data_IF_754709379008
#
_entry.id   IF_754709379008
#
_cell.length_a   1.000
_cell.length_b   1.000
_cell.length_c   1.000
_cell.angle_alpha   90.00
_cell.angle_beta   90.00
_cell.angle_gamma   90.00
#
_symmetry.space_group_name_H-M   'P 1'
#
loop_
_entity.id
_entity.type
_entity.pdbx_description
1 polymer ?
#
# COMPACT_ATOMS: atom_id res chain seq x y z
N UNK A 1 7.49 0.45 26.31
CA UNK A 1 7.23 0.47 24.96
C UNK A 1 6.99 -0.74 24.11
N UNK A 2 5.52 -0.94 23.60
CA UNK A 2 5.62 -2.11 22.98
C UNK A 2 5.86 -2.60 22.69
N UNK A 3 6.62 -1.97 21.27
CA UNK A 3 7.55 -2.70 19.86
C UNK A 3 8.72 -3.38 20.69
N UNK A 4 9.23 -2.88 21.80
CA UNK A 4 10.72 -3.58 22.41
C UNK A 4 10.09 -5.16 22.93
N UNK A 5 9.27 -5.25 23.50
CA UNK A 5 8.30 -6.06 24.71
C UNK A 5 8.20 -7.28 23.84
N UNK A 6 7.21 -6.87 22.83
CA UNK A 6 7.07 -7.93 21.30
C UNK A 6 8.32 -8.13 21.24
N UNK A 7 9.58 -7.78 21.15
CA UNK A 7 10.85 -8.39 19.84
C UNK A 7 11.65 -8.73 20.87
N UNK A 8 11.17 -8.72 22.42
CA UNK A 8 12.03 -9.48 23.56
C UNK A 8 11.15 -10.79 23.80
N UNK A 9 10.45 -11.13 23.03
CA UNK A 9 9.62 -12.51 23.26
C UNK A 9 9.67 -13.39 21.75
N UNK A 10 10.69 -12.48 21.15
CA UNK A 10 11.31 -13.50 20.04
C UNK A 10 13.39 -13.53 19.78
N UNK A 11 13.62 -12.63 20.37
CA UNK A 11 15.01 -12.46 20.57
C UNK A 11 15.78 -12.65 21.99
N UNK A 12 16.25 -14.23 21.70
CA UNK A 12 16.85 -15.05 22.82
C UNK A 12 18.33 -13.98 23.23
N UNK A 13 19.01 -13.36 22.31
CA UNK A 13 20.52 -12.76 22.11
C UNK A 13 20.27 -11.36 23.00
N UNK A 14 21.03 -11.23 24.25
CA UNK A 14 21.00 -10.27 24.94
C UNK A 14 21.77 -9.17 24.42
N UNK A 15 22.92 -8.98 23.55
CA UNK A 15 23.51 -8.27 23.07
C UNK A 15 22.54 -7.75 21.82
N UNK A 16 22.02 -9.19 20.70
CA UNK A 16 21.34 -8.44 19.54
C UNK A 16 19.82 -7.21 20.35
N UNK A 17 19.34 -7.73 21.57
CA UNK A 17 17.89 -6.90 21.97
C UNK A 17 18.81 -5.50 22.94
N UNK A 18 19.76 -5.45 23.36
CA UNK A 18 20.64 -4.08 23.36
C UNK A 18 20.81 -3.16 22.24
N UNK A 19 21.04 -4.19 20.96
CA UNK A 19 21.26 -3.19 19.82
C UNK A 19 20.26 -2.88 19.16
N UNK A 20 19.19 -3.77 19.67
CA UNK A 20 17.59 -3.42 18.46
C UNK A 20 17.21 -2.23 19.82
N UNK A 21 17.25 -2.23 21.29
CA UNK A 21 16.83 -1.25 21.93
C UNK A 21 17.10 0.12 21.32
N UNK A 22 18.44 0.16 21.26
CA UNK A 22 19.30 1.27 20.32
C UNK A 22 18.12 1.74 19.48
N UNK A 23 18.60 0.88 18.31
CA UNK A 23 18.02 1.26 17.03
C UNK A 23 16.69 2.16 17.14
N UNK A 24 16.14 1.53 18.17
CA UNK A 24 13.81 2.06 18.27
C UNK A 24 14.55 3.31 18.65
N UNK A 25 15.22 3.73 19.77
CA UNK A 25 15.30 5.00 20.93
C UNK A 25 15.82 5.90 20.52
N UNK A 26 17.44 5.51 20.17
CA UNK A 26 18.06 6.66 20.13
C UNK A 26 17.90 7.21 18.13
N UNK A 27 17.53 6.99 17.46
CA UNK A 27 16.99 7.08 16.15
C UNK A 27 15.58 7.49 16.18
N UNK A 28 15.03 8.14 16.89
CA UNK A 28 13.37 8.71 17.26
C UNK A 28 13.60 10.42 16.42
N UNK A 29 12.79 10.75 15.71
CA UNK A 29 13.30 12.29 15.26
C UNK A 29 12.90 12.94 16.52
N UNK A 30 13.45 14.00 16.59
CA UNK A 30 13.57 14.90 18.09
C UNK A 30 12.29 15.48 18.36
N UNK A 31 11.10 15.58 17.72
CA UNK A 31 10.07 15.79 18.24
C UNK A 31 9.12 15.22 18.44
N UNK A 32 9.24 13.61 17.99
CA UNK A 32 7.81 12.94 18.25
C UNK A 32 8.10 11.76 19.36
N UNK A 33 7.19 11.74 20.28
CA UNK A 33 7.88 10.49 21.56
C UNK A 33 7.25 9.55 21.60
N UNK A 34 6.76 9.34 19.94
CA UNK A 34 6.18 7.91 19.48
C UNK A 34 6.55 8.00 18.01
N UNK A 35 6.42 6.61 17.59
CA UNK A 35 6.71 6.24 16.14
C UNK A 35 7.97 5.37 16.01
N UNK A 36 8.38 5.01 14.19
CA UNK A 36 9.50 4.58 14.12
C UNK A 36 9.90 5.47 12.92
N UNK A 37 11.40 5.82 12.58
CA UNK A 37 11.61 6.70 11.93
C UNK A 37 11.35 6.21 10.73
N UNK A 38 11.21 6.93 9.62
CA UNK A 38 10.59 6.96 8.37
C UNK A 38 11.56 6.53 7.08
N UNK A 39 11.79 6.28 6.28
CA UNK A 39 13.07 5.97 5.66
C UNK A 39 14.33 4.86 5.71
N UNK A 40 14.15 4.13 7.14
CA UNK A 40 15.18 3.00 7.60
C UNK A 40 14.48 1.51 6.64
N UNK A 41 15.27 0.83 6.18
CA UNK A 41 14.74 -0.43 6.03
C UNK A 41 14.25 -1.57 7.74
N UNK A 42 14.95 -1.16 8.47
CA UNK A 42 14.65 -1.68 9.62
C UNK A 42 13.30 -1.30 10.03
N UNK A 43 12.80 -0.03 9.82
CA UNK A 43 11.32 0.44 10.48
C UNK A 43 10.32 -0.40 9.72
N UNK A 44 10.57 -0.48 8.58
CA UNK A 44 9.60 -1.64 7.65
C UNK A 44 9.44 -3.14 8.35
N UNK A 45 10.33 -3.93 8.73
CA UNK A 45 10.24 -4.95 9.86
C UNK A 45 9.74 -4.92 10.82
N UNK A 46 10.00 -3.97 11.48
CA UNK A 46 9.41 -3.31 13.21
C UNK A 46 8.19 -3.50 13.13
N UNK A 47 7.69 -2.24 12.43
CA UNK A 47 6.11 -2.10 11.46
C UNK A 47 5.47 -3.47 11.40
N UNK A 48 6.09 -4.19 10.61
CA UNK A 48 5.54 -6.40 10.03
C UNK A 48 5.57 -6.87 11.74
N UNK A 49 6.42 -6.70 12.43
CA UNK A 49 6.33 -7.25 13.46
C UNK A 49 5.19 -7.06 14.57
N UNK A 50 5.36 -5.45 14.56
CA UNK A 50 4.46 -4.92 15.52
C UNK A 50 2.80 -5.12 15.32
N UNK A 51 2.12 -5.02 13.78
CA UNK A 51 1.57 -5.53 13.12
C UNK A 51 1.28 -6.85 13.04
N UNK A 52 2.14 -7.30 13.18
CA UNK A 52 2.03 -9.15 13.57
C UNK A 52 0.51 -9.57 14.83
N UNK A 53 1.06 -8.72 15.71
CA UNK A 53 0.08 -8.65 16.67
C UNK A 53 -1.67 -8.42 16.39
N UNK A 54 -1.68 -7.80 15.62
CA UNK A 54 -3.14 -7.75 14.71
C UNK A 54 -3.47 -8.82 14.38
N UNK A 55 -2.16 -9.62 13.73
CA UNK A 55 -2.77 -11.03 12.54
C UNK A 55 -2.97 -11.89 12.94
N UNK A 56 -2.04 -12.25 14.14
CA UNK A 56 -2.28 -13.11 15.56
C UNK A 56 -3.66 -13.07 16.00
N UNK A 57 -4.24 -12.07 16.77
CA UNK A 57 -5.40 -11.81 17.05
C UNK A 57 -6.61 -12.20 16.26
N UNK A 58 -6.80 -11.35 14.99
CA UNK A 58 -7.82 -11.66 14.14
C UNK A 58 -7.76 -13.20 13.43
N UNK A 59 -6.16 -13.87 13.31
CA UNK A 59 -6.40 -15.56 12.90
C UNK A 59 -6.46 -16.45 14.45
N UNK A 60 -6.39 -16.31 15.10
CA UNK A 60 -6.49 -17.21 16.62
C UNK A 60 -7.26 -16.86 17.24
N UNK A 61 -7.66 -15.65 17.53
CA UNK A 61 -8.58 -15.23 19.04
C UNK A 61 -10.02 -15.33 17.88
N UNK A 62 -10.13 -14.55 17.13
CA UNK A 62 -11.45 -13.86 16.19
C UNK A 62 -11.83 -14.99 15.35
N UNK A 63 -10.45 -16.07 14.93
CA UNK A 63 -11.26 -17.14 13.82
C UNK A 63 -10.81 -16.71 12.91
N UNK A 64 -10.65 -15.65 11.94
CA UNK A 64 -11.28 -14.85 10.68
C UNK A 64 -9.84 -15.57 9.69
N UNK A 65 -10.58 -16.49 8.97
CA UNK A 65 -9.95 -16.79 7.28
C UNK A 65 -9.84 -15.80 6.79
N UNK A 66 -10.95 -15.10 6.47
CA UNK A 66 -10.78 -14.30 4.87
C UNK A 66 -10.27 -13.09 5.59
N UNK A 67 -9.02 -12.85 5.91
CA UNK A 67 -8.18 -11.56 6.21
C UNK A 67 -7.08 -11.63 5.46
N UNK A 68 -6.61 -10.29 5.06
CA UNK A 68 -5.05 -10.03 4.08
C UNK A 68 -5.00 -8.66 4.58
N UNK A 69 -3.24 -8.45 5.06
CA UNK A 69 -2.99 -7.46 5.49
C UNK A 69 -1.77 -7.33 4.58
N UNK A 70 -1.45 -5.71 3.76
CA UNK A 70 -0.38 -5.13 3.41
C UNK A 70 0.40 -3.86 4.16
N UNK A 71 1.26 -3.98 4.49
CA UNK A 71 2.22 -3.03 5.97
C UNK A 71 0.69 -2.47 6.88
N UNK A 72 0.46 -1.42 6.93
CA UNK A 72 -0.66 -1.00 7.72
C UNK A 72 -2.14 -0.95 6.86
N UNK A 73 -2.15 -1.20 5.85
CA UNK A 73 -3.54 -1.55 5.00
C UNK A 73 -4.33 -3.12 4.99
N UNK A 74 -5.46 -3.22 5.51
CA UNK A 74 -5.81 -4.60 5.94
C UNK A 74 -6.98 -5.18 5.14
N UNK A 75 -7.99 -5.81 4.90
CA UNK A 75 -8.99 -6.31 4.55
C UNK A 75 -9.38 -7.52 5.41
N UNK A 76 -10.86 -7.49 5.72
CA UNK A 76 -11.40 -8.08 6.00
C UNK A 76 -12.54 -8.75 5.71
N UNK A 77 -12.96 -9.80 4.97
CA UNK A 77 -14.30 -10.27 4.63
C UNK A 77 -15.71 -10.89 5.41
N UNK A 78 -16.23 -10.49 5.58
CA UNK A 78 -17.47 -10.60 6.42
C UNK A 78 -18.63 -11.06 5.36
N UNK A 79 -19.88 -11.71 6.13
CA UNK A 79 -20.98 -11.86 5.68
C UNK A 79 -22.22 -11.23 5.48
N UNK A 80 -22.42 -10.09 6.68
CA UNK A 80 -23.29 -9.23 6.69
C UNK A 80 -22.43 -7.69 7.44
N UNK A 81 -23.56 -6.51 6.74
CA UNK A 81 -23.06 -5.10 8.13
C UNK A 81 -22.98 -5.70 9.20
N UNK A 82 -23.87 -6.17 9.56
CA UNK A 82 -23.66 -6.20 11.32
C UNK A 82 -22.57 -6.85 11.86
N UNK A 83 -21.82 -7.70 11.77
CA UNK A 83 -20.47 -8.71 11.68
C UNK A 83 -19.39 -7.39 11.24
N UNK A 84 -19.62 -6.74 9.92
CA UNK A 84 -18.59 -5.94 9.99
C UNK A 84 -18.78 -4.80 10.59
N UNK A 85 -19.69 -4.30 11.34
CA UNK A 85 -19.79 -3.05 12.38
C UNK A 85 -19.11 -3.64 13.81
N UNK A 86 -19.46 -4.59 14.34
CA UNK A 86 -19.17 -5.29 15.19
C UNK A 86 -17.22 -5.74 15.46
N UNK A 87 -16.79 -6.17 14.31
CA UNK A 87 -15.70 -6.76 14.31
C UNK A 87 -14.99 -5.08 14.04
N UNK A 88 -15.03 -4.16 13.56
CA UNK A 88 -14.57 -3.13 13.62
C UNK A 88 -14.57 -2.43 15.23
N UNK A 89 -15.68 -2.52 15.83
CA UNK A 89 -15.32 -2.01 16.90
C UNK A 89 -14.61 -3.00 17.80
N UNK A 90 -14.44 -3.85 17.41
CA UNK A 90 -13.88 -5.13 18.35
C UNK A 90 -12.17 -4.99 17.58
N UNK A 91 -11.70 -4.99 16.70
CA UNK A 91 -10.07 -4.89 16.44
C UNK A 91 -9.98 -3.14 16.80
N UNK A 92 -10.80 -2.16 16.56
CA UNK A 92 -10.02 -0.70 17.17
C UNK A 92 -10.00 -1.10 18.50
N UNK A 93 -10.73 -1.67 19.26
CA UNK A 93 -10.70 -1.90 20.68
C UNK A 93 -9.14 -2.52 20.98
N UNK A 94 -9.21 -3.43 20.08
CA UNK A 94 -7.34 -4.55 20.38
C UNK A 94 -6.12 -3.51 20.13
N UNK A 95 -6.29 -2.99 18.86
CA UNK A 95 -5.64 -1.43 18.63
C UNK A 95 -5.19 -0.74 19.45
N UNK A 96 -6.35 -0.44 19.85
CA UNK A 96 -6.22 0.91 21.22
C UNK A 96 -5.54 0.35 22.74
N UNK A 97 -5.71 -0.85 23.00
CA UNK A 97 -5.65 -1.15 24.32
C UNK A 97 -4.41 -2.07 24.34
N UNK A 98 -3.80 -2.69 23.40
CA UNK A 98 -3.14 -3.48 23.12
C UNK A 98 -1.51 -3.28 22.11
N UNK A 99 -1.33 -2.32 21.20
CA UNK A 99 -0.51 -1.85 20.07
C UNK A 99 -1.02 -0.13 20.45
N UNK A 100 -1.73 0.67 21.25
CA UNK A 100 -1.77 1.91 21.14
C UNK A 100 -1.83 2.59 19.52
N UNK A 101 -2.63 2.06 19.02
CA UNK A 101 -2.65 2.24 17.63
C UNK A 101 -4.45 2.48 17.53
N UNK A 102 -4.66 3.50 16.66
CA UNK A 102 -5.98 3.81 15.97
C UNK A 102 -6.36 3.54 14.72
N UNK A 103 -7.45 3.08 14.29
CA UNK A 103 -8.00 2.87 12.89
C UNK A 103 -8.17 4.47 12.45
N UNK A 104 -7.58 4.13 11.02
CA UNK A 104 -7.49 5.60 10.45
C UNK A 104 -9.36 5.77 10.35
N UNK A 105 -9.36 7.35 10.16
CA UNK A 105 -11.04 7.91 10.07
C UNK A 105 -11.63 7.35 8.97
N UNK A 106 -10.44 6.90 7.74
CA UNK A 106 -11.04 6.55 6.24
C UNK A 106 -11.54 5.23 6.33
N UNK A 107 -11.20 4.15 7.14
CA UNK A 107 -11.81 2.89 7.58
C UNK A 107 -12.99 2.77 7.69
N UNK A 108 -13.94 2.06 6.80
CA UNK A 108 -14.81 1.65 6.16
C UNK A 108 -15.44 0.34 6.03
N UNK A 109 -16.67 0.22 6.16
CA UNK A 109 -17.02 -1.29 5.34
C UNK A 109 -18.29 -1.23 4.19
N UNK A 110 -18.49 -1.42 3.23
CA UNK A 110 -18.70 -1.70 1.98
C UNK A 110 -19.39 -2.99 1.24
N UNK A 111 -20.30 -3.14 0.64
CA UNK A 111 -20.42 -4.35 -0.20
C UNK A 111 -19.51 -4.49 -1.49
N UNK A 112 -19.31 -6.00 -1.38
CA UNK A 112 -17.80 -6.40 -2.12
C UNK A 112 -18.25 -6.01 -3.74
N UNK A 113 -19.89 -5.77 -4.09
CA UNK A 113 -20.11 -5.12 -5.73
C UNK A 113 -19.18 -3.95 -5.81
N UNK A 114 -19.19 -3.24 -4.84
CA UNK A 114 -18.18 -1.84 -5.22
C UNK A 114 -16.49 -2.30 -5.26
N UNK A 115 -16.52 -3.11 -4.91
CA UNK A 115 -14.59 -3.76 -5.11
C UNK A 115 -13.64 -2.83 -4.03
N UNK A 116 -12.62 -3.65 -3.80
CA UNK A 116 -11.70 -2.87 -2.55
C UNK A 116 -10.63 -2.59 -3.34
N UNK A 117 -10.59 -1.07 -2.62
CA UNK A 117 -9.50 -0.28 -3.17
C UNK A 117 -7.89 -1.20 -2.19
N UNK A 118 -6.89 -1.92 -2.86
CA UNK A 118 -5.81 -2.62 -1.91
C UNK A 118 -4.58 -2.47 -3.11
N UNK A 119 -3.51 -2.25 -2.78
CA UNK A 119 -2.48 -2.60 -3.21
C UNK A 119 -2.27 -1.38 -4.72
N UNK A 120 -2.82 -0.57 -4.85
CA UNK A 120 -2.82 0.53 -6.28
C UNK A 120 -3.94 -0.56 -6.67
N UNK A 121 -5.04 -1.22 -6.65
CA UNK A 121 -6.05 -1.85 -7.78
C UNK A 121 -7.16 -1.44 -6.73
N UNK A 122 -8.59 -1.56 -7.43
CA UNK A 122 -9.61 -2.20 -7.15
C UNK A 122 -10.35 -3.01 -7.62
N UNK A 123 -10.23 -4.00 -6.64
CA UNK A 123 -10.47 -6.08 -6.71
C UNK A 123 -12.03 -6.02 -6.62
N UNK A 124 -12.18 -6.21 -7.19
CA UNK A 124 -13.72 -7.09 -7.73
C UNK A 124 -13.65 -8.17 -7.62
N UNK A 125 -15.33 -9.14 -6.85
CA UNK A 125 -15.01 -10.81 -7.40
C UNK A 125 -14.81 -11.37 -8.29
N UNK A 126 -14.84 -10.85 -9.32
CA UNK A 126 -14.11 -11.51 -11.07
C UNK A 126 -13.21 -10.37 -11.70
N UNK A 127 -12.99 -9.72 -11.16
CA UNK A 127 -11.34 -9.02 -11.98
C UNK A 127 -11.34 -8.04 -11.13
N UNK A 128 -10.16 -7.16 -11.54
CA UNK A 128 -9.44 -5.97 -11.01
C UNK A 128 -9.28 -4.88 -12.14
N UNK A 129 -9.20 -3.50 -11.82
CA UNK A 129 -9.01 -2.45 -11.85
C UNK A 129 -7.79 -1.86 -11.52
N UNK A 130 -7.41 -0.88 -12.41
CA UNK A 130 -6.54 0.20 -11.96
C UNK A 130 -7.31 0.99 -10.89
N UNK A 131 -6.72 1.69 -9.85
CA UNK A 131 -7.45 2.75 -9.07
C UNK A 131 -7.30 3.92 -9.83
N UNK A 132 -8.42 4.69 -9.67
CA UNK A 132 -8.99 5.98 -10.40
C UNK A 132 -7.85 6.83 -10.13
N UNK A 133 -7.20 6.90 -9.36
CA UNK A 133 -5.84 7.28 -9.00
C UNK A 133 -5.11 7.67 -10.12
N UNK A 134 -4.02 6.18 -10.62
CA UNK A 134 -3.57 5.60 -11.20
C UNK A 134 -3.66 5.81 -12.37
N UNK A 135 -4.82 5.82 -13.23
CA UNK A 135 -5.75 6.36 -14.39
C UNK A 135 -5.70 7.77 -14.65
N UNK A 136 -5.87 8.47 -13.67
CA UNK A 136 -5.51 10.19 -14.01
C UNK A 136 -4.44 10.33 -14.03
N UNK A 137 -3.24 9.89 -12.97
CA UNK A 137 -1.87 10.33 -13.27
C UNK A 137 -1.26 10.36 -14.61
N UNK A 138 -1.36 8.95 -15.21
CA UNK A 138 -1.12 8.21 -16.20
C UNK A 138 -1.50 9.49 -17.69
N UNK A 139 -3.32 9.88 -17.72
CA UNK A 139 -3.60 10.57 -18.65
C UNK A 139 -2.50 12.15 -18.43
N UNK A 140 -2.16 12.44 -16.89
CA UNK A 140 -1.89 13.69 -16.70
C UNK A 140 -0.62 13.24 -17.65
N UNK A 141 0.33 12.52 -17.09
CA UNK A 141 1.69 12.66 -17.73
C UNK A 141 1.42 12.55 -19.21
N UNK A 142 0.80 11.65 -20.24
CA UNK A 142 0.84 11.84 -21.22
C UNK A 142 0.56 13.20 -22.05
N UNK A 143 -0.25 14.40 -21.46
CA UNK A 143 -0.55 15.38 -21.32
C UNK A 143 0.52 16.53 -21.48
N UNK A 144 1.37 15.85 -20.45
CA UNK A 144 2.85 16.80 -20.36
C UNK A 144 3.52 16.25 -21.14
N UNK A 145 4.16 15.06 -21.46
CA UNK A 145 4.79 14.55 -21.99
C UNK A 145 4.87 14.90 -23.51
N UNK A 146 3.59 14.76 -24.04
CA UNK A 146 2.96 15.11 -25.70
C UNK A 146 3.52 17.17 -25.77
N UNK A 147 3.49 17.62 -24.99
CA UNK A 147 3.39 18.91 -24.83
C UNK A 147 4.74 19.52 -25.12
N UNK A 148 5.58 18.34 -24.23
CA UNK A 148 7.52 18.25 -23.93
C UNK A 148 7.54 18.14 -25.30
N UNK A 149 7.36 16.90 -25.82
CA UNK A 149 7.74 16.72 -27.51
C UNK A 149 7.55 17.72 -28.53
N UNK A 150 6.10 18.18 -28.60
CA UNK A 150 5.93 19.09 -29.08
C UNK A 150 7.15 20.71 -29.03
N UNK A 151 7.76 20.62 -28.10
CA UNK A 151 8.68 21.85 -27.71
C UNK A 151 10.03 21.69 -27.86
N UNK A 152 10.23 19.89 -29.02
CA UNK A 152 11.58 19.52 -28.52
C UNK A 152 12.02 19.34 -27.26
N UNK A 153 11.76 19.68 -26.34
CA UNK A 153 11.93 19.15 -25.14
C UNK A 153 11.80 17.83 -24.52
N UNK A 154 11.56 16.70 -24.75
CA UNK A 154 11.07 15.67 -24.07
C UNK A 154 12.71 15.16 -23.72
N UNK A 155 12.63 14.02 -22.86
CA UNK A 155 13.69 13.21 -22.16
C UNK A 155 13.17 11.83 -22.86
N UNK A 156 13.15 11.71 -23.73
CA UNK A 156 12.89 9.82 -24.36
C UNK A 156 13.11 8.72 -23.65
N UNK A 157 14.09 8.82 -23.31
CA UNK A 157 14.48 7.59 -21.78
C UNK A 157 13.69 7.54 -20.86
N UNK A 158 13.92 8.78 -20.06
CA UNK A 158 12.77 9.21 -18.47
C UNK A 158 11.52 8.96 -18.94
N UNK A 159 11.29 9.34 -20.21
CA UNK A 159 9.59 9.38 -20.34
C UNK A 159 9.50 7.68 -20.44
N UNK A 160 9.86 7.01 -21.33
CA UNK A 160 9.96 5.44 -21.77
C UNK A 160 9.91 4.59 -20.48
N UNK A 161 10.77 4.91 -19.56
CA UNK A 161 11.12 4.28 -18.27
C UNK A 161 9.62 4.37 -16.90
N UNK A 162 9.13 5.79 -17.44
CA UNK A 162 8.07 5.69 -16.46
C UNK A 162 6.69 5.21 -16.93
N UNK A 163 6.74 5.24 -18.62
CA UNK A 163 5.78 4.45 -19.28
C UNK A 163 5.87 2.68 -19.26
N UNK A 164 6.55 2.58 -19.05
CA UNK A 164 7.20 0.93 -18.78
C UNK A 164 6.90 0.88 -17.01
N UNK A 165 7.47 1.08 -16.47
CA UNK A 165 6.76 1.04 -15.05
C UNK A 165 5.37 1.05 -14.81
N UNK A 166 4.52 1.79 -15.63
CA UNK A 166 3.53 2.09 -15.79
C UNK A 166 2.58 0.86 -16.50
N UNK A 167 3.27 0.38 -16.99
CA UNK A 167 2.94 -0.81 -18.30
C UNK A 167 2.74 -1.84 -17.39
N UNK A 168 3.68 -2.05 -16.74
CA UNK A 168 4.19 -3.50 -15.61
C UNK A 168 3.09 -2.57 -14.63
N UNK A 169 2.97 -2.28 -14.06
CA UNK A 169 2.07 -2.18 -12.75
C UNK A 169 0.36 -2.89 -13.54
N UNK A 170 0.15 -1.73 -14.75
CA UNK A 170 -1.25 -2.06 -15.28
C UNK A 170 -1.45 -3.30 -16.02
N UNK A 171 -0.32 -4.24 -16.50
CA UNK A 171 -0.24 -5.55 -16.83
C UNK A 171 -0.80 -6.52 -15.63
N UNK A 172 -1.19 -6.07 -14.26
CA UNK A 172 -1.41 -6.87 -13.32
C UNK A 172 -2.95 -6.82 -13.55
N UNK A 173 -3.94 -6.01 -14.23
CA UNK A 173 -5.14 -5.67 -14.05
C UNK A 173 -5.87 -5.89 -15.37
N UNK A 174 -6.99 -5.92 -15.21
CA UNK A 174 -8.21 -6.19 -16.60
C UNK A 174 -7.91 -4.36 -17.41
N UNK A 175 -6.61 -4.41 -17.81
CA UNK A 175 -6.47 -3.08 -18.44
C UNK A 175 -6.26 -2.44 -19.73
N UNK A 176 -6.30 -3.75 -20.45
CA UNK A 176 -5.79 -3.50 -21.93
C UNK A 176 -6.25 -2.53 -22.68
N UNK A 177 -7.54 -2.45 -22.37
CA UNK A 177 -8.06 -1.25 -23.56
C UNK A 177 -7.87 0.19 -23.38
N UNK A 178 -7.26 0.36 -21.32
CA UNK A 178 -7.25 1.53 -21.23
C UNK A 178 -5.43 1.58 -21.49
N UNK A 179 -4.99 0.45 -21.56
CA UNK A 179 -3.16 0.99 -22.25
C UNK A 179 -3.51 1.31 -24.03
N UNK A 180 -4.23 0.48 -24.73
CA UNK A 180 -4.49 1.11 -25.75
C UNK A 180 -4.76 2.58 -26.39
N UNK A 181 -5.59 2.96 -25.77
CA UNK A 181 -6.70 4.49 -24.75
C UNK A 181 -5.08 5.37 -24.85
N UNK A 182 -4.40 4.59 -23.73
CA UNK A 182 -3.00 5.50 -23.53
C UNK A 182 -1.94 5.96 -24.79
N UNK A 183 -1.70 4.31 -25.46
CA UNK A 183 -0.81 4.49 -26.65
C UNK A 183 -1.22 5.30 -27.40
N UNK A 184 -2.76 5.06 -27.88
CA UNK A 184 -3.37 5.99 -29.35
C UNK A 184 -3.50 7.62 -28.71
N UNK A 185 -2.99 8.14 -27.84
CA UNK A 185 -2.58 9.23 -27.05
C UNK A 185 -1.15 10.10 -27.02
N UNK A 186 -0.08 8.83 -27.45
CA UNK A 186 1.35 9.13 -26.63
C UNK A 186 1.76 9.82 -28.56
N UNK A 187 1.66 10.71 -28.49
CA UNK A 187 2.16 11.46 -29.91
C UNK A 187 4.02 11.34 -30.29
N UNK A 188 4.25 10.91 -29.16
CA UNK A 188 5.87 10.75 -29.25
C UNK A 188 6.22 9.67 -29.62
N UNK A 189 4.85 8.46 -29.81
CA UNK A 189 4.96 6.61 -30.24
C UNK A 189 4.57 6.86 -31.41
N UNK A 190 4.17 7.95 -31.89
CA UNK A 190 3.20 7.42 -33.21
C UNK A 190 3.45 8.29 -34.53
N UNK A 191 4.78 9.34 -33.99
CA UNK A 191 5.65 9.78 -35.22
C UNK A 191 6.94 9.25 -35.07
N UNK A 192 7.52 8.16 -34.04
CA UNK A 192 8.35 7.30 -34.82
C UNK A 192 8.64 6.28 -35.52
N UNK A 193 7.49 6.29 -36.30
CA UNK A 193 6.95 5.53 -37.63
C UNK A 193 7.66 6.05 -38.85
N UNK A 194 7.94 7.54 -38.80
CA UNK A 194 8.39 7.92 -39.93
C UNK A 194 9.14 8.19 -40.20
N UNK A 195 10.74 7.23 -40.00
CA UNK A 195 11.75 7.49 -40.49
C UNK A 195 12.59 5.93 -40.14
N UNK A 196 11.88 5.00 -40.61
CA UNK A 196 12.09 3.65 -41.47
C UNK A 196 11.74 3.68 -42.91
#
# INVERSE_FOLDING_TARGET
DILFKILNRYIGDKALLQFTKKLIFENRPFNTPQGIPIGNYTSQYFANIYLNELDQYVKRTLHIHEYVRYMDDFIILQKDKTSCINLMQVISRFLKTSLNLELNHKSKYYPNKMGVNFCGYRIFPTHKLLRNSSKKKIKRHVKKWNKSYKANSLDFDKTMLRLNSWLGHSSHSNSYNLQQKIFAKCDFLLNDKAYD
#
